data_IF_323335432653
#
_entry.id   IF_323335432653
#
_cell.length_a   1.000
_cell.length_b   1.000
_cell.length_c   1.000
_cell.angle_alpha   90.00
_cell.angle_beta   90.00
_cell.angle_gamma   90.00
#
_symmetry.space_group_name_H-M   'P 1'
#
loop_
_entity.id
_entity.type
_entity.pdbx_description
1 polymer ?
#
# COMPACT_ATOMS: atom_id res chain seq x y z
N UNK A 1 -24.68 13.01 22.60
CA UNK A 1 -23.69 12.92 21.29
C UNK A 1 -23.15 11.37 20.93
N UNK A 2 -23.18 10.98 19.45
CA UNK A 2 -22.73 9.81 19.45
C UNK A 2 -21.17 9.26 19.26
N UNK A 3 -20.48 8.43 19.49
CA UNK A 3 -19.04 8.22 19.84
C UNK A 3 -19.53 7.17 18.34
N UNK A 4 -17.92 7.09 17.57
CA UNK A 4 -17.81 6.15 16.42
C UNK A 4 -16.19 6.29 16.40
N UNK A 5 -15.92 5.04 16.60
CA UNK A 5 -14.68 4.42 16.35
C UNK A 5 -14.23 4.21 14.69
N UNK A 6 -13.43 4.99 14.18
CA UNK A 6 -12.41 4.84 12.70
C UNK A 6 -11.67 4.17 12.58
N UNK A 7 -11.19 3.29 11.58
CA UNK A 7 -9.56 2.83 10.91
C UNK A 7 -10.00 3.28 10.00
N UNK A 8 -8.61 3.82 9.42
CA UNK A 8 -8.05 4.62 8.62
C UNK A 8 -6.60 3.74 7.74
N UNK A 9 -6.79 2.60 6.43
CA UNK A 9 -6.03 2.32 6.54
C UNK A 9 -5.62 3.05 4.97
N UNK A 10 -3.84 2.88 5.04
CA UNK A 10 -3.24 3.64 3.94
C UNK A 10 -2.23 2.99 3.58
N UNK A 11 -1.82 2.95 2.21
CA UNK A 11 -0.84 2.55 1.20
C UNK A 11 0.50 2.75 2.07
N UNK A 12 1.75 2.55 2.53
CA UNK A 12 2.64 2.73 2.60
C UNK A 12 3.85 2.09 1.16
N UNK A 13 4.72 2.69 0.82
CA UNK A 13 6.01 2.14 -0.06
C UNK A 13 6.80 1.36 0.66
N UNK A 14 7.25 0.58 0.36
CA UNK A 14 8.31 -0.23 0.66
C UNK A 14 9.24 -0.83 0.12
N UNK A 15 10.41 -0.99 -0.13
CA UNK A 15 11.61 -1.46 -0.98
C UNK A 15 12.77 -1.95 0.35
N UNK A 16 13.00 -3.26 -0.67
CA UNK A 16 14.20 -4.53 -0.60
C UNK A 16 15.14 -3.90 -1.40
N UNK A 17 16.37 -3.52 -1.19
CA UNK A 17 17.50 -3.71 -1.92
C UNK A 17 18.36 -4.93 -2.10
N UNK A 18 18.53 -4.75 -3.29
CA UNK A 18 19.38 -5.54 -3.90
C UNK A 18 20.83 -5.28 -5.00
N UNK A 19 21.54 -5.65 -4.71
CA UNK A 19 22.83 -5.70 -5.81
C UNK A 19 22.75 -6.64 -6.68
N UNK A 20 23.01 -6.31 -8.09
CA UNK A 20 22.71 -7.69 -9.13
C UNK A 20 23.97 -6.71 -9.83
N UNK A 21 24.88 -8.24 -10.40
CA UNK A 21 25.89 -8.40 -11.37
C UNK A 21 25.45 -8.03 -12.63
N UNK A 22 25.78 -7.55 -13.58
CA UNK A 22 25.10 -7.85 -14.91
C UNK A 22 26.61 -6.69 -16.43
N UNK A 23 26.50 -7.51 -17.30
CA UNK A 23 27.23 -7.53 -18.22
C UNK A 23 27.18 -6.26 -19.25
N UNK A 24 25.80 -6.02 -19.34
CA UNK A 24 24.58 -4.92 -19.81
C UNK A 24 23.71 -4.05 -19.31
N UNK A 25 23.15 -3.29 -19.57
CA UNK A 25 22.11 -2.19 -18.79
C UNK A 25 20.81 -3.66 -19.55
N UNK A 26 20.96 -3.68 -20.71
CA UNK A 26 19.19 -4.77 -20.74
C UNK A 26 19.27 -5.97 -19.89
N UNK A 27 20.89 -6.61 -19.47
CA UNK A 27 20.56 -7.98 -18.69
C UNK A 27 20.51 -7.28 -17.17
N UNK A 28 21.21 -6.21 -16.77
CA UNK A 28 20.70 -5.80 -15.54
C UNK A 28 19.36 -5.66 -15.54
N UNK A 29 18.28 -5.01 -16.43
CA UNK A 29 16.90 -4.95 -15.94
C UNK A 29 16.32 -6.18 -16.63
N UNK A 30 17.02 -7.01 -17.11
CA UNK A 30 16.05 -8.39 -17.73
C UNK A 30 16.53 -9.37 -15.93
N UNK A 31 17.67 -9.45 -15.53
CA UNK A 31 17.80 -9.44 -13.95
C UNK A 31 17.38 -9.15 -12.99
N UNK A 32 17.24 -7.51 -12.74
CA UNK A 32 16.40 -7.27 -12.12
C UNK A 32 14.94 -7.59 -11.71
N UNK A 33 14.01 -7.40 -12.91
CA UNK A 33 12.86 -8.26 -12.84
C UNK A 33 12.81 -9.49 -12.56
N UNK A 34 13.47 -10.15 -12.79
CA UNK A 34 12.98 -11.62 -11.99
C UNK A 34 13.84 -11.76 -10.57
N UNK A 35 14.95 -10.73 -10.23
CA UNK A 35 15.06 -10.76 -8.57
C UNK A 35 13.17 -9.61 -8.32
N UNK A 36 12.85 -8.97 -9.11
CA UNK A 36 11.69 -9.09 -8.10
C UNK A 36 10.51 -9.40 -8.22
N UNK A 37 10.17 -10.57 -9.36
CA UNK A 37 9.50 -11.49 -9.68
C UNK A 37 9.42 -12.65 -8.07
N UNK A 38 11.18 -13.02 -7.74
CA UNK A 38 11.15 -13.72 -6.91
C UNK A 38 10.71 -13.15 -5.27
N UNK A 39 11.37 -11.79 -5.07
CA UNK A 39 11.10 -10.59 -4.16
C UNK A 39 9.20 -10.85 -3.42
N UNK A 40 8.71 -10.58 -4.75
CA UNK A 40 7.39 -10.26 -4.58
C UNK A 40 6.12 -11.82 -4.07
N UNK A 41 7.11 -12.81 -3.88
CA UNK A 41 6.95 -13.68 -3.18
C UNK A 41 6.86 -14.68 -1.58
N UNK A 42 7.49 -13.45 -1.38
CA UNK A 42 8.28 -13.25 0.11
C UNK A 42 6.98 -12.76 0.78
N UNK A 43 7.23 -13.21 2.09
CA UNK A 43 6.16 -12.83 3.61
C UNK A 43 7.01 -12.46 4.56
N UNK A 44 8.39 -12.21 4.14
CA UNK A 44 8.83 -11.44 5.28
C UNK A 44 8.89 -10.12 5.15
N UNK A 45 9.19 -9.05 6.58
CA UNK A 45 9.09 -7.56 6.32
C UNK A 45 10.45 -7.00 5.12
N UNK A 46 9.65 -5.86 4.75
CA UNK A 46 10.58 -4.88 3.89
C UNK A 46 11.61 -4.67 4.82
N UNK A 47 12.47 -4.17 4.01
CA UNK A 47 14.17 -3.75 4.54
C UNK A 47 13.65 -2.56 4.66
N UNK A 48 13.16 -1.90 4.31
CA UNK A 48 12.39 -0.34 4.42
C UNK A 48 10.76 0.28 4.07
N UNK A 49 10.53 1.18 5.17
CA UNK A 49 9.28 1.32 4.66
C UNK A 49 9.29 2.57 4.82
N UNK A 50 9.02 3.56 3.57
CA UNK A 50 8.93 4.88 3.84
C UNK A 50 7.62 5.28 4.49
N UNK A 51 7.46 6.15 5.66
CA UNK A 51 6.56 6.55 6.13
C UNK A 51 5.89 8.00 6.21
N UNK A 52 6.80 8.54 5.37
CA UNK A 52 7.04 10.13 5.06
C UNK A 52 5.66 10.60 3.98
N UNK A 53 5.54 8.81 3.09
CA UNK A 53 4.51 9.67 2.07
C UNK A 53 3.34 8.50 2.53
N UNK A 54 2.51 9.16 2.95
CA UNK A 54 1.18 7.84 3.20
C UNK A 54 0.58 8.14 2.05
N UNK A 55 0.21 7.12 0.83
CA UNK A 55 -0.34 7.26 0.00
C UNK A 55 -1.89 6.81 0.53
N UNK A 56 -2.62 7.05 -0.33
CA UNK A 56 -4.50 7.10 -0.76
C UNK A 56 -4.77 5.52 -0.46
N UNK A 57 -5.34 5.15 0.93
CA UNK A 57 -5.80 4.01 0.90
C UNK A 57 -7.30 3.32 0.98
N UNK A 58 -7.83 2.97 2.28
CA UNK A 58 -9.82 2.84 2.81
C UNK A 58 -9.99 2.97 3.66
N UNK A 59 -11.15 3.10 4.31
CA UNK A 59 -11.97 3.55 5.71
C UNK A 59 -11.66 1.93 5.45
N UNK A 60 -11.11 1.37 6.79
CA UNK A 60 -11.13 -0.12 6.86
C UNK A 60 -12.63 -0.33 7.32
N UNK A 61 -13.13 0.06 8.68
CA UNK A 61 -14.30 0.70 9.29
C UNK A 61 -14.99 1.59 9.74
N UNK A 62 -16.16 1.64 10.07
CA UNK A 62 -16.60 2.87 10.66
C UNK A 62 -17.46 2.19 11.86
N UNK A 63 -17.23 1.83 13.09
CA UNK A 63 -18.29 1.45 14.12
C UNK A 63 -18.73 2.35 14.97
N UNK A 64 -20.29 2.54 15.26
CA UNK A 64 -20.61 3.11 16.14
C UNK A 64 -20.80 2.55 17.73
N UNK A 65 -20.41 3.36 18.78
CA UNK A 65 -20.23 2.89 19.73
C UNK A 65 -21.67 2.84 20.82
N UNK A 66 -21.99 2.23 21.05
CA UNK A 66 -23.29 2.32 21.84
C UNK A 66 -23.04 1.58 23.79
N UNK A 67 -23.51 1.87 24.56
CA UNK A 67 -23.21 1.53 25.88
C UNK A 67 -23.15 0.03 26.05
N UNK A 68 -23.42 -0.41 25.48
CA UNK A 68 -23.81 -2.01 25.48
C UNK A 68 -22.84 -2.68 24.00
N UNK A 69 -22.55 -2.28 22.98
CA UNK A 69 -22.03 -2.66 22.08
C UNK A 69 -21.19 -2.25 21.20
N UNK A 70 -20.68 -2.48 20.39
CA UNK A 70 -20.24 -2.08 18.68
C UNK A 70 -21.13 -2.28 17.53
N UNK A 71 -21.29 -1.20 16.95
CA UNK A 71 -22.63 -1.34 15.86
C UNK A 71 -21.72 -1.36 14.61
N UNK A 72 -21.36 -1.87 13.63
CA UNK A 72 -20.30 -1.72 12.29
C UNK A 72 -21.47 -0.93 11.83
N UNK A 73 -20.92 0.37 11.37
CA UNK A 73 -21.79 1.15 10.35
C UNK A 73 -21.47 1.26 8.68
N UNK A 74 -19.99 1.09 8.74
CA UNK A 74 -19.34 1.06 7.31
C UNK A 74 -18.10 -0.04 7.36
N UNK A 75 -18.02 -1.08 6.53
CA UNK A 75 -16.69 -1.86 6.48
C UNK A 75 -15.67 -1.69 4.75
N UNK A 76 -14.94 -1.58 4.61
CA UNK A 76 -13.81 -1.24 3.27
C UNK A 76 -14.58 -0.29 2.15
N UNK A 77 -14.90 0.35 2.74
CA UNK A 77 -15.14 1.90 1.78
C UNK A 77 -13.87 2.84 0.80
N UNK A 78 -13.34 2.34 -0.45
CA UNK A 78 -12.45 3.03 -0.97
C UNK A 78 -12.61 4.40 -1.22
N UNK A 79 -12.23 5.35 -0.60
CA UNK A 79 -12.19 7.10 -0.68
C UNK A 79 -11.29 7.47 -2.11
N UNK A 80 -12.69 7.40 -2.64
CA UNK A 80 -12.36 7.32 -4.21
C UNK A 80 -12.92 9.18 -4.61
N UNK A 81 -11.74 9.66 -5.14
CA UNK A 81 -11.87 10.22 -6.59
C UNK A 81 -10.63 10.40 -7.42
N UNK A 82 -9.95 9.79 -7.91
CA UNK A 82 -9.18 9.91 -8.98
C UNK A 82 -8.71 8.90 -10.07
N UNK A 83 -9.95 9.01 -10.64
CA UNK A 83 -9.56 8.62 -12.50
C UNK A 83 -8.04 9.19 -12.96
N UNK A 84 -7.27 8.21 -12.95
CA UNK A 84 -6.26 8.37 -14.11
C UNK A 84 -5.83 9.85 -14.39
N UNK A 85 -5.20 10.51 -13.25
CA UNK A 85 -4.45 11.51 -13.79
C UNK A 85 -3.38 10.99 -14.49
N UNK A 86 -4.04 10.85 -15.67
CA UNK A 86 -2.98 10.83 -17.58
C UNK A 86 -1.78 10.88 -17.11
N UNK A 87 -0.72 9.84 -17.63
CA UNK A 87 0.15 9.44 -18.06
C UNK A 87 1.00 10.71 -18.39
N UNK A 88 2.16 11.13 -18.17
CA UNK A 88 2.98 12.53 -18.74
C UNK A 88 3.08 12.29 -20.21
N UNK A 89 2.06 13.39 -20.62
CA UNK A 89 2.24 13.58 -21.98
C UNK A 89 3.20 13.81 -22.34
N UNK A 90 4.10 13.12 -23.50
CA UNK A 90 4.73 13.35 -24.34
C UNK A 90 5.65 14.58 -24.86
#
# INVERSE_FOLDING_TARGET
MTEYIVKIAFRLRAYDSRTIEAASDVEAIEKAKAAATIAMESTAYPEHIDTDERRRGIIAFIDRLTPDSREAVIEHVEFDDDRLHSSPAA
#
